data_IF_943065926992
#
_entry.id   IF_943065926992
#
_cell.length_a   1.000
_cell.length_b   1.000
_cell.length_c   1.000
_cell.angle_alpha   90.00
_cell.angle_beta   90.00
_cell.angle_gamma   90.00
#
_symmetry.space_group_name_H-M   'P 1'
#
loop_
_entity.id
_entity.type
_entity.pdbx_description
1 polymer ?
#
# COMPACT_ATOMS: atom_id res chain seq x y z
N UNK A 1 5.87 10.06 -4.48
CA UNK A 1 5.97 9.19 -5.40
C UNK A 1 7.47 8.71 -5.49
N UNK A 2 8.11 7.82 -4.86
CA UNK A 2 9.69 7.65 -5.36
C UNK A 2 9.53 6.61 -6.24
N UNK A 3 10.67 6.39 -7.18
CA UNK A 3 10.90 5.74 -8.00
C UNK A 3 11.28 3.88 -7.61
N UNK A 4 10.32 2.90 -7.70
CA UNK A 4 10.71 1.62 -7.26
C UNK A 4 11.97 0.99 -7.61
N UNK A 5 12.52 0.49 -6.63
CA UNK A 5 13.76 -0.35 -6.44
C UNK A 5 13.23 -1.96 -6.12
N UNK A 6 13.54 -2.50 -7.58
CA UNK A 6 13.39 -4.18 -7.55
C UNK A 6 14.18 -4.75 -6.70
N UNK A 7 15.31 -4.41 -6.68
CA UNK A 7 16.20 -5.47 -5.58
C UNK A 7 16.39 -4.59 -4.32
N UNK A 8 15.17 -4.34 -3.83
CA UNK A 8 15.01 -3.94 -2.49
C UNK A 8 13.71 -4.69 -1.93
N UNK A 9 13.86 -4.85 -0.41
CA UNK A 9 12.35 -5.41 -0.01
C UNK A 9 11.21 -4.13 0.18
N UNK A 10 10.56 -4.47 -0.43
CA UNK A 10 8.79 -3.61 -0.55
C UNK A 10 7.84 -4.21 0.81
N UNK A 11 7.77 -2.80 1.41
CA UNK A 11 6.94 -2.72 2.99
C UNK A 11 5.38 -2.31 2.30
N UNK A 12 4.87 -3.39 2.73
CA UNK A 12 3.32 -2.91 2.30
C UNK A 12 2.36 -2.84 3.82
N UNK A 13 1.99 -1.31 3.68
CA UNK A 13 1.22 -1.41 4.80
C UNK A 13 -0.45 -1.32 4.35
N UNK A 14 -1.49 -2.36 5.23
CA UNK A 14 -2.57 -2.46 4.45
C UNK A 14 -3.66 -1.87 5.26
N UNK A 15 -4.70 -1.14 5.23
CA UNK A 15 -6.14 -0.56 5.72
C UNK A 15 -6.97 -0.85 5.37
N UNK A 16 -7.76 -1.48 6.45
CA UNK A 16 -8.97 -1.68 5.93
C UNK A 16 -10.51 -1.10 6.35
N UNK A 17 -11.08 -0.59 5.87
CA UNK A 17 -12.36 0.27 6.21
C UNK A 17 -13.78 -0.04 5.61
N UNK A 18 -14.60 0.35 6.42
CA UNK A 18 -16.04 -0.63 5.79
C UNK A 18 -16.62 -0.81 4.40
N UNK A 19 -15.99 0.46 3.60
CA UNK A 19 -16.04 0.75 2.33
C UNK A 19 -14.61 -0.26 1.15
N UNK A 20 -14.30 0.26 2.14
CA UNK A 20 -12.62 -0.40 1.15
C UNK A 20 -11.28 -0.77 1.79
N UNK A 21 -10.57 -1.41 0.61
CA UNK A 21 -9.12 -1.99 1.65
C UNK A 21 -8.07 -0.28 0.64
N UNK A 22 -7.48 0.09 1.10
CA UNK A 22 -6.37 0.87 1.18
C UNK A 22 -5.13 0.18 0.96
N UNK A 23 -4.15 0.26 0.39
CA UNK A 23 -2.67 -0.26 0.41
C UNK A 23 -1.79 0.90 0.55
N UNK A 24 -0.65 0.88 1.35
CA UNK A 24 0.77 2.01 0.89
C UNK A 24 1.81 0.77 0.47
N UNK A 25 2.52 0.75 -0.62
CA UNK A 25 3.57 -0.04 -0.81
C UNK A 25 4.57 1.48 -0.83
N UNK A 26 5.70 1.01 0.06
CA UNK A 26 6.88 1.72 0.98
C UNK A 26 7.95 0.91 0.53
N UNK A 27 9.13 1.50 0.40
CA UNK A 27 10.52 1.01 0.11
C UNK A 27 11.29 1.72 1.51
N UNK A 28 12.28 0.80 1.87
CA UNK A 28 13.59 1.34 2.79
C UNK A 28 14.52 1.88 1.86
N UNK A 29 14.90 3.52 2.31
CA UNK A 29 15.97 3.44 1.58
C UNK A 29 17.47 3.64 2.28
N UNK A 30 18.22 3.65 1.97
CA UNK A 30 19.76 3.93 2.72
C UNK A 30 19.37 4.30 3.92
N UNK A 31 19.15 5.58 3.91
CA UNK A 31 19.18 6.32 5.48
C UNK A 31 18.05 7.49 5.27
N UNK A 32 17.33 6.75 6.09
CA UNK A 32 15.84 7.70 6.90
C UNK A 32 14.64 7.07 6.66
N UNK A 33 13.69 8.13 6.96
CA UNK A 33 11.66 7.05 6.61
C UNK A 33 11.83 6.16 5.18
N UNK A 34 10.82 5.00 5.17
CA UNK A 34 10.75 4.48 3.95
C UNK A 34 9.77 5.58 3.08
N UNK A 35 10.03 5.34 1.82
CA UNK A 35 9.46 6.10 0.60
C UNK A 35 8.70 5.53 -0.17
N UNK A 36 7.56 6.23 -0.10
CA UNK A 36 6.53 5.51 -0.67
C UNK A 36 6.40 5.62 -2.37
N UNK A 37 6.15 4.59 -2.91
CA UNK A 37 6.54 3.93 -4.16
C UNK A 37 5.22 3.78 -5.05
N UNK A 38 3.86 3.31 -4.20
CA UNK A 38 2.81 3.23 -4.78
C UNK A 38 1.73 3.09 -3.72
N UNK A 39 0.32 3.66 -4.14
CA UNK A 39 -0.95 3.74 -3.51
C UNK A 39 -2.16 2.56 -4.16
N UNK A 40 -2.11 1.50 -3.52
CA UNK A 40 -3.78 0.58 -3.93
C UNK A 40 -5.06 1.20 -3.03
N UNK A 41 -5.91 1.06 -4.39
CA UNK A 41 -7.00 1.20 -3.44
C UNK A 41 -8.19 0.11 -4.29
N UNK A 42 -8.62 -0.55 -3.56
CA UNK A 42 -9.80 -1.46 -3.97
C UNK A 42 -11.06 -1.22 -3.17
N UNK A 43 -12.51 -1.25 -3.77
CA UNK A 43 -13.74 -0.64 -3.09
C UNK A 43 -13.66 -2.28 -2.77
N UNK A 44 -14.45 -2.22 -1.38
CA UNK A 44 -14.66 -4.04 -0.84
C UNK A 44 -16.08 -3.68 -1.96
N UNK A 45 -16.19 -4.88 -2.46
CA UNK A 45 -17.71 -4.88 -3.00
C UNK A 45 -18.78 -4.92 -1.84
N UNK A 46 -19.94 -4.22 -2.16
CA UNK A 46 -20.86 -4.04 -0.67
C UNK A 46 -20.93 -5.86 -0.40
N UNK A 47 -20.72 -6.28 0.36
CA UNK A 47 -21.18 -7.11 0.50
C UNK A 47 -22.72 -7.09 0.77
N UNK A 48 -23.27 -8.18 -0.73
CA UNK A 48 -24.63 -8.40 -0.07
C UNK A 48 -24.78 -9.73 0.83
N UNK A 49 -24.96 -9.02 1.79
CA UNK A 49 -25.09 -9.58 3.14
C UNK A 49 -27.17 -10.08 2.35
N UNK A 50 -27.16 -10.69 1.54
CA UNK A 50 -28.75 -11.03 1.77
C UNK A 50 -28.98 -12.70 2.43
#
# INVERSE_FOLDING_TARGET
>A
LCQPDFDRTFLVDVDDSEDAIGAVLSQQGEQGPPGVVALGYSPLPAILVW
#
